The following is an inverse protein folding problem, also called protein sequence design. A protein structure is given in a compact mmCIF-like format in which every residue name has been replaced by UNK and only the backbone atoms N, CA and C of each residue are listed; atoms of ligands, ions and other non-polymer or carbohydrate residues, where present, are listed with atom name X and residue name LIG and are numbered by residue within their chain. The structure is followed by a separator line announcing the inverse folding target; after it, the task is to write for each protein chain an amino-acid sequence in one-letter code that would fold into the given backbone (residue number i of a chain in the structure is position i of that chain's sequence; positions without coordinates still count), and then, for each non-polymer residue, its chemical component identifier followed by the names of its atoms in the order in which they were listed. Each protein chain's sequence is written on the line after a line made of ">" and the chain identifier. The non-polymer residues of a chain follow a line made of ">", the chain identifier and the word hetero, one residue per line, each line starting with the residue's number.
data_IF_573502477781
#
_entry.id   IF_573502477781
#
_cell.length_a   1.000
_cell.length_b   1.000
_cell.length_c   1.000
_cell.angle_alpha   90.00
_cell.angle_beta   90.00
_cell.angle_gamma   90.00
#
_symmetry.space_group_name_H-M   'P 1'
#
loop_
_entity.id
_entity.type
_entity.pdbx_description
1 polymer ?
#
# COMPACT_ATOMS: atom_id res chain seq x y z
N UNK A 1 -3.33 -15.81 1.46
CA UNK A 1 -2.11 -15.42 1.58
C UNK A 1 -2.18 -13.91 2.69
N UNK A 2 -0.87 -13.94 2.99
CA UNK A 2 -1.01 -12.60 4.06
C UNK A 2 0.36 -11.44 3.23
N UNK A 3 0.04 -10.81 3.11
CA UNK A 3 0.94 -9.57 2.77
C UNK A 3 0.72 -8.34 3.91
N UNK A 4 2.18 -8.00 4.10
CA UNK A 4 2.73 -7.49 5.07
C UNK A 4 3.30 -5.80 4.40
N UNK A 5 3.09 -4.74 5.03
CA UNK A 5 3.76 -3.30 4.25
C UNK A 5 4.06 -2.54 5.09
N UNK A 6 5.86 -2.42 5.53
CA UNK A 6 6.13 -1.59 6.44
C UNK A 6 6.86 0.07 5.44
N UNK A 7 6.56 1.04 5.87
CA UNK A 7 6.38 1.70 4.23
C UNK A 7 6.93 3.29 5.14
N UNK A 8 8.04 4.26 4.94
CA UNK A 8 7.77 5.59 5.89
C UNK A 8 6.74 6.43 5.39
N UNK A 9 6.05 6.49 6.43
CA UNK A 9 4.70 7.79 6.47
C UNK A 9 5.02 8.80 5.26
N UNK A 10 6.30 9.58 5.35
CA UNK A 10 6.76 10.45 4.37
C UNK A 10 6.74 10.40 2.90
N UNK A 11 6.40 8.79 2.52
CA UNK A 11 6.03 8.32 0.97
C UNK A 11 4.88 8.13 0.73
N UNK A 12 3.81 8.41 1.07
CA UNK A 12 2.19 8.12 1.10
C UNK A 12 1.82 10.03 0.74
N UNK A 13 1.35 10.28 -0.35
CA UNK A 13 0.62 11.30 -0.65
C UNK A 13 -0.27 11.42 0.56
N UNK A 14 -1.47 9.91 -0.11
CA UNK A 14 -2.68 10.04 0.76
C UNK A 14 -2.56 8.31 1.21
N UNK A 15 -2.29 7.35 2.57
CA UNK A 15 -2.60 6.56 2.74
C UNK A 15 -4.21 5.82 2.46
N UNK A 16 -4.95 6.34 2.88
CA UNK A 16 -6.30 5.82 2.30
C UNK A 16 -6.27 5.67 0.82
N UNK A 17 -5.91 6.52 0.03
CA UNK A 17 -6.17 6.04 -1.25
C UNK A 17 -5.28 4.98 -2.01
N UNK A 18 -4.10 4.80 -1.12
CA UNK A 18 -3.06 3.73 -1.14
C UNK A 18 -4.07 2.37 -1.04
N UNK A 19 -4.67 2.41 0.20
CA UNK A 19 -5.35 1.04 0.70
C UNK A 19 -6.60 0.79 -0.47
N UNK A 20 -7.01 1.97 -1.06
CA UNK A 20 -8.15 2.03 -1.46
C UNK A 20 -7.77 1.05 -3.08
N UNK A 21 -6.60 1.77 -3.36
CA UNK A 21 -6.19 1.19 -4.74
C UNK A 21 -5.99 -0.53 -4.67
N UNK A 22 -4.56 -0.45 -3.61
CA UNK A 22 -4.68 -1.85 -3.55
C UNK A 22 -5.81 -3.03 -3.29
N UNK A 23 -7.36 -2.57 -2.37
CA UNK A 23 -8.19 -3.36 -3.36
C UNK A 23 -8.48 -3.56 -4.38
N UNK A 24 -7.69 -2.58 -5.54
CA UNK A 24 -8.55 -3.39 -6.72
C UNK A 24 -7.62 -4.50 -7.06
N UNK A 25 -6.64 -4.31 -6.96
CA UNK A 25 -5.97 -5.59 -6.96
C UNK A 25 -6.05 -6.27 -6.33
N UNK A 26 -6.67 -7.13 -5.36
CA UNK A 26 -7.45 -7.76 -4.86
C UNK A 26 -6.99 -8.23 -3.44
N UNK A 27 -6.39 -6.95 -2.67
CA UNK A 27 -6.02 -7.47 -1.35
C UNK A 27 -6.94 -6.12 -0.65
N UNK A 28 -7.26 -6.99 0.18
CA UNK A 28 -8.23 -6.49 1.59
C UNK A 28 -7.20 -6.12 2.81
N UNK A 29 -7.49 -4.99 3.12
CA UNK A 29 -6.62 -4.70 4.25
C UNK A 29 -7.40 -5.05 5.35
N UNK A 30 -6.34 -5.87 6.17
CA UNK A 30 -6.95 -6.42 7.99
C UNK A 30 -6.34 -5.67 9.05
N UNK A 31 -5.31 -4.98 9.37
CA UNK A 31 -5.23 -4.51 9.85
C UNK A 31 -4.23 -2.98 9.40
N UNK A 32 -3.65 -1.85 9.98
CA UNK A 32 -2.97 -0.80 10.09
C UNK A 32 -2.98 -0.03 11.36
N UNK A 33 -1.50 -0.05 11.36
CA UNK A 33 -0.90 1.20 12.36
C UNK A 33 -0.34 2.01 12.10
N UNK A 34 -0.84 3.31 11.97
CA UNK A 34 -0.30 4.87 11.52
C UNK A 34 0.07 5.49 12.51
N UNK A 35 0.49 5.29 13.80
CA UNK A 35 0.18 5.92 14.84
C UNK A 35 2.00 6.28 15.35
N UNK A 36 2.73 5.77 14.42
CA UNK A 36 4.46 5.59 14.66
C UNK A 36 4.84 6.77 13.38
N UNK A 37 5.54 7.96 13.70
CA UNK A 37 6.06 9.11 13.00
C UNK A 37 6.54 8.61 12.52
N UNK A 38 7.11 7.72 11.82
CA UNK A 38 8.28 7.00 11.00
C UNK A 38 7.62 6.51 10.05
N UNK A 39 6.80 5.20 10.29
CA UNK A 39 6.73 3.72 9.36
C UNK A 39 5.13 3.52 9.48
N UNK A 40 4.52 3.37 8.68
CA UNK A 40 2.97 2.60 8.22
C UNK A 40 3.51 1.49 8.14
N UNK A 41 2.54 0.25 9.25
CA UNK A 41 2.72 -1.06 8.91
C UNK A 41 1.31 -1.20 8.57
N UNK A 42 0.52 -1.94 8.00
CA UNK A 42 -0.70 -2.24 7.28
C UNK A 42 -0.50 -4.02 6.88
N UNK A 43 -1.23 -4.66 7.15
CA UNK A 43 -1.54 -6.43 6.78
C UNK A 43 -2.86 -6.23 5.76
N UNK A 44 -2.26 -6.93 4.93
CA UNK A 44 -3.81 -7.09 4.22
C UNK A 44 -3.29 -8.68 3.41
N UNK A 45 -5.26 -8.85 3.47
CA UNK A 45 -5.37 -10.47 3.15
C UNK A 45 -5.39 -10.57 1.65
N UNK A 46 -4.71 -11.61 0.99
CA UNK A 46 -5.37 -11.79 -0.80
C UNK A 46 -6.66 -12.43 -0.64
N UNK A 47 -7.41 -11.33 -1.54
CA UNK A 47 -8.70 -11.91 -1.53
C UNK A 47 -9.14 -12.54 -3.20
N UNK A 48 -8.24 -11.97 -4.39
CA UNK A 48 -8.55 -12.81 -5.29
C UNK A 48 -7.81 -12.46 -5.98
N UNK A 49 -7.08 -13.13 -7.38
CA UNK A 49 -6.41 -13.14 -8.45
C UNK A 49 -6.96 -11.83 -8.98
N UNK A 50 -5.78 -10.72 -9.86
CA UNK A 50 -6.19 -10.10 -11.11
C UNK A 50 -5.86 -10.99 -12.33
N UNK A 51 -7.11 -10.75 -13.19
CA UNK A 51 -6.74 -11.82 -14.38
C UNK A 51 -6.11 -10.56 -15.17
N UNK A 52 -5.40 -11.22 -16.47
CA UNK A 52 -4.66 -10.34 -17.51
C UNK A 52 -5.22 -9.29 -17.94
N UNK A 53 -6.82 -9.45 -18.67
CA UNK A 53 -7.22 -8.63 -18.97
C UNK A 53 -7.64 -7.40 -18.43
N UNK A 54 -7.65 -7.22 -16.95
CA UNK A 54 -7.99 -6.43 -15.76
C UNK A 54 -7.03 -5.46 -15.80
N UNK A 55 -5.69 -5.80 -15.56
CA UNK A 55 -3.96 -5.46 -15.68
C UNK A 55 -4.59 -3.93 -16.11
N UNK A 56 -4.71 -3.71 -17.40
CA UNK A 56 -4.69 -2.12 -17.94
C UNK A 56 -6.07 -1.52 -17.57
N UNK A 57 -6.55 -2.23 -16.38
CA UNK A 57 -7.66 -0.94 -15.70
C UNK A 57 -7.46 -0.75 -14.88
N UNK A 58 -6.26 -0.87 -13.98
CA UNK A 58 -5.62 -0.92 -12.64
C UNK A 58 -5.26 0.36 -12.53
N UNK A 59 -5.01 1.35 -11.61
CA UNK A 59 -4.70 2.58 -11.45
C UNK A 59 -3.17 2.15 -10.69
N UNK A 60 -2.00 2.70 -11.17
CA UNK A 60 -0.79 3.26 -10.77
C UNK A 60 -0.72 3.29 -9.55
N UNK A 61 -0.16 2.63 -8.93
CA UNK A 61 0.37 3.18 -6.97
C UNK A 61 1.72 3.89 -7.36
N UNK A 62 1.93 5.29 -6.79
CA UNK A 62 3.15 5.93 -7.21
C UNK A 62 3.42 6.51 -5.32
N UNK A 63 4.66 5.91 -4.71
CA UNK A 63 5.17 6.59 -3.46
C UNK A 63 6.45 7.36 -3.67
N UNK A 64 6.36 8.57 -2.81
CA UNK A 64 7.15 9.13 -3.19
C UNK A 64 9.12 8.76 -2.99
N UNK A 65 9.80 9.25 -3.31
CA UNK A 65 10.84 8.60 -2.90
C UNK A 65 11.06 8.14 -1.61
N UNK A 66 12.03 7.83 -0.91
CA UNK A 66 12.30 7.68 0.30
C UNK A 66 13.89 8.74 0.66
N UNK A 67 13.49 9.93 1.12
CA UNK A 67 14.73 10.76 1.16
C UNK A 67 14.81 10.22 2.58
N UNK A 68 16.55 9.90 2.73
CA UNK A 68 17.01 9.40 4.02
C UNK A 68 18.06 10.78 4.29
N UNK A 69 17.66 11.26 5.41
CA UNK A 69 18.53 12.39 5.75
C UNK A 69 19.83 12.26 6.04
N UNK A 70 20.92 13.34 5.44
CA UNK A 70 22.19 12.76 5.39
C UNK A 70 22.43 12.50 6.66
N UNK A 71 23.45 11.23 6.89
CA UNK A 71 24.11 10.55 7.65
C UNK A 71 25.45 11.33 8.27
#
# INVERSE_FOLDING_TARGET
>A
GLMQIAEVESRFDNVENFIQNLHKFGFLNTWKDLTYNIFYFMDFKKERCIGKKMKSKLPEITLKPCLYKKR
#
